data_IF_994707014109
#
_entry.id   IF_994707014109
#
_cell.length_a   1.000
_cell.length_b   1.000
_cell.length_c   1.000
_cell.angle_alpha   90.00
_cell.angle_beta   90.00
_cell.angle_gamma   90.00
#
_symmetry.space_group_name_H-M   'P 1'
#
loop_
_entity.id
_entity.type
_entity.pdbx_description
1 polymer ?
#
# COMPACT_ATOMS: atom_id res chain seq x y z
N UNK A 1 11.57 3.15 0.83
CA UNK A 1 10.36 2.77 1.56
C UNK A 1 9.72 2.22 0.08
N UNK A 2 9.22 0.92 0.36
CA UNK A 2 8.44 0.78 -0.32
C UNK A 2 6.64 1.29 -0.33
N UNK A 3 6.34 1.49 -1.36
CA UNK A 3 5.35 2.64 -1.82
C UNK A 3 3.85 2.42 -0.83
N UNK A 4 4.06 0.98 -0.80
CA UNK A 4 2.77 0.37 0.35
C UNK A 4 2.86 0.41 1.80
N UNK A 5 4.29 0.24 2.00
CA UNK A 5 4.66 0.51 3.65
C UNK A 5 4.31 1.85 4.01
N UNK A 6 4.77 2.84 2.60
CA UNK A 6 4.15 4.29 3.50
C UNK A 6 2.73 4.50 3.29
N UNK A 7 2.11 3.94 2.47
CA UNK A 7 0.46 4.20 2.91
C UNK A 7 -0.11 3.44 3.81
N UNK A 8 0.62 2.47 4.22
CA UNK A 8 0.37 1.58 5.54
C UNK A 8 0.45 2.33 7.18
N UNK A 9 1.04 3.36 7.02
CA UNK A 9 1.78 4.15 8.02
C UNK A 9 0.74 5.57 8.50
N UNK A 10 -0.30 5.60 7.53
CA UNK A 10 -1.07 6.54 7.41
C UNK A 10 -2.10 7.08 8.16
N UNK A 11 -2.70 5.79 8.80
CA UNK A 11 -4.09 5.71 9.65
C UNK A 11 -2.99 5.70 11.18
N UNK A 12 -1.75 5.54 11.40
CA UNK A 12 -1.55 5.38 13.05
C UNK A 12 -0.92 7.21 12.54
N UNK A 13 0.29 7.93 11.81
CA UNK A 13 -0.09 9.22 11.94
C UNK A 13 -1.48 10.39 12.15
N UNK A 14 -2.06 9.96 11.36
CA UNK A 14 -3.50 10.91 11.25
C UNK A 14 -3.89 10.53 12.94
N UNK A 15 -4.21 9.86 13.36
CA UNK A 15 -4.54 9.09 14.69
C UNK A 15 -3.84 9.71 15.78
N UNK A 16 -2.77 9.86 15.83
CA UNK A 16 -1.43 10.70 16.25
C UNK A 16 -2.11 12.37 16.55
N UNK A 17 -2.24 12.66 15.48
CA UNK A 17 -2.20 14.17 15.10
C UNK A 17 -3.56 14.57 15.23
N UNK A 18 -4.31 13.51 15.52
CA UNK A 18 -5.87 14.01 15.66
C UNK A 18 -5.96 14.22 17.81
N UNK A 19 -4.98 13.28 18.17
CA UNK A 19 -4.92 12.50 19.73
C UNK A 19 -4.02 13.46 19.95
N UNK A 20 -2.93 14.02 19.63
CA UNK A 20 -2.32 14.98 20.32
C UNK A 20 -2.13 15.95 19.41
N UNK A 21 -2.75 17.08 19.06
CA UNK A 21 -2.60 18.08 18.19
C UNK A 21 -1.60 19.36 18.07
N UNK A 22 -0.98 19.32 19.42
CA UNK A 22 0.38 19.84 20.17
C UNK A 22 1.69 19.52 19.65
N UNK A 23 1.66 18.06 19.08
CA UNK A 23 2.77 17.76 18.79
C UNK A 23 3.29 18.08 17.49
N UNK A 24 4.51 18.06 17.68
CA UNK A 24 5.13 18.82 16.00
C UNK A 24 5.79 17.76 15.55
N UNK A 25 5.05 17.49 14.28
CA UNK A 25 5.29 15.85 13.65
C UNK A 25 6.59 16.04 12.16
N UNK A 26 7.11 15.53 12.42
CA UNK A 26 8.05 15.84 10.82
C UNK A 26 8.28 14.51 10.52
N UNK A 27 7.70 14.34 9.26
CA UNK A 27 7.89 12.90 8.57
C UNK A 27 9.57 13.40 7.35
N UNK A 28 10.25 11.97 7.70
CA UNK A 28 11.81 11.92 6.93
C UNK A 28 10.84 10.86 5.71
N UNK A 29 10.61 11.19 4.42
CA UNK A 29 10.19 10.62 3.23
C UNK A 29 10.50 10.70 1.93
N UNK A 30 9.80 11.00 0.93
CA UNK A 30 10.31 11.55 -0.30
C UNK A 30 9.23 12.53 -0.83
N UNK A 31 9.84 13.38 -1.34
CA UNK A 31 8.54 14.68 -1.67
C UNK A 31 7.33 13.69 -3.19
N UNK A 32 8.01 12.81 -3.48
CA UNK A 32 6.88 11.99 -3.70
C UNK A 32 5.76 11.22 -3.26
N UNK A 33 6.04 10.43 -1.91
CA UNK A 33 5.78 10.07 -0.76
C UNK A 33 4.70 11.07 0.21
N UNK A 34 5.51 12.02 0.28
CA UNK A 34 4.57 12.93 0.71
C UNK A 34 3.58 13.34 0.57
N UNK A 35 3.00 13.27 -0.45
CA UNK A 35 1.21 13.43 -0.74
C UNK A 35 0.86 12.42 -0.37
N UNK A 36 1.10 11.42 0.61
CA UNK A 36 0.10 10.36 1.16
C UNK A 36 -0.23 10.96 2.29
N UNK A 37 -0.26 12.16 2.96
CA UNK A 37 -0.29 12.45 4.38
C UNK A 37 -0.96 14.51 3.84
N UNK A 38 -1.06 14.48 2.63
CA UNK A 38 -1.44 15.70 2.21
C UNK A 38 -3.22 16.25 3.12
N UNK A 39 -3.63 14.75 3.54
CA UNK A 39 -5.15 15.05 4.03
C UNK A 39 -4.87 14.94 6.10
N UNK A 40 -3.52 15.04 6.35
CA UNK A 40 -3.38 15.27 7.70
C UNK A 40 -2.71 17.12 7.93
N UNK A 41 -3.51 17.28 8.74
CA UNK A 41 -3.21 18.99 8.86
C UNK A 41 -1.49 18.69 9.82
N UNK A 42 -0.75 19.54 9.55
CA UNK A 42 0.39 20.19 10.28
C UNK A 42 1.30 19.19 10.10
N UNK A 43 1.43 18.98 9.28
CA UNK A 43 3.06 17.65 8.68
C UNK A 43 3.85 18.62 8.22
N UNK A 44 5.02 18.27 9.04
CA UNK A 44 6.22 18.81 8.39
C UNK A 44 7.38 17.60 7.86
N UNK A 45 8.01 17.85 6.75
CA UNK A 45 8.39 16.68 5.93
C UNK A 45 9.84 17.20 6.25
N UNK A 46 10.91 16.39 5.89
CA UNK A 46 12.54 16.49 5.57
C UNK A 46 12.39 15.68 4.64
N UNK A 47 12.96 15.88 3.54
CA UNK A 47 12.78 15.03 2.11
C UNK A 47 14.32 14.69 2.02
N UNK A 48 13.96 13.36 1.95
CA UNK A 48 15.19 11.82 1.61
C UNK A 48 15.58 12.48 0.22
N UNK A 49 16.98 13.12 0.00
CA UNK A 49 17.07 13.00 -1.88
C UNK A 49 18.35 12.00 -2.53
N UNK A 50 18.14 12.00 -3.45
CA UNK A 50 19.48 10.83 -3.92
C UNK A 50 20.83 11.07 -3.13
N UNK A 51 21.46 12.48 -3.23
CA UNK A 51 22.50 12.74 -1.97
C UNK A 51 22.74 11.68 -1.03
N UNK A 52 21.36 11.79 -0.47
CA UNK A 52 21.33 10.65 1.30
C UNK A 52 21.65 9.59 0.76
N UNK A 53 21.61 8.77 -0.33
CA UNK A 53 21.96 7.33 -0.71
C UNK A 53 23.01 7.05 0.04
N UNK A 54 24.48 8.08 -0.14
CA UNK A 54 25.80 7.65 0.29
C UNK A 54 25.76 7.41 1.93
N UNK A 55 26.63 6.97 2.57
CA UNK A 55 27.23 7.05 4.10
C UNK A 55 27.40 8.26 4.53
N UNK A 56 28.52 9.08 3.73
CA UNK A 56 28.15 10.56 4.01
C UNK A 56 27.07 11.10 3.77
N UNK A 57 26.27 10.91 2.71
CA UNK A 57 24.84 11.65 2.90
C UNK A 57 24.16 11.89 3.83
N UNK A 58 23.73 10.45 4.47
CA UNK A 58 23.17 10.03 5.83
C UNK A 58 23.67 10.59 7.04
N UNK A 59 25.13 10.79 6.96
CA UNK A 59 25.85 11.79 7.94
C UNK A 59 25.07 13.22 7.83
N UNK A 60 24.70 13.67 6.74
CA UNK A 60 24.47 14.93 6.46
C UNK A 60 22.91 14.91 7.03
N UNK A 61 22.55 13.74 6.47
CA UNK A 61 20.71 14.05 6.36
C UNK A 61 20.80 13.47 8.19
N UNK A 62 21.37 12.76 9.02
CA UNK A 62 21.35 12.91 10.92
C UNK A 62 21.94 14.50 11.35
N UNK A 63 22.52 15.38 10.99
CA UNK A 63 22.79 16.72 11.12
C UNK A 63 21.59 17.12 10.91
N UNK A 64 21.00 17.14 9.70
CA UNK A 64 19.79 18.00 9.60
C UNK A 64 18.66 17.50 10.55
N UNK A 65 18.31 16.37 11.33
CA UNK A 65 17.41 15.70 11.86
C UNK A 65 17.53 16.31 13.24
N UNK A 66 19.38 16.47 13.55
CA UNK A 66 19.44 17.15 14.95
C UNK A 66 19.19 18.47 15.20
N UNK A 67 19.22 19.21 13.55
CA UNK A 67 19.14 21.14 13.88
C UNK A 67 17.47 21.04 14.21
N UNK A 68 16.76 20.20 13.85
CA UNK A 68 15.53 20.05 14.16
C UNK A 68 14.80 19.81 15.94
N UNK A 69 16.02 19.63 16.45
CA UNK A 69 15.63 19.16 17.95
C UNK A 69 14.66 18.37 18.01
N UNK A 70 14.59 17.52 17.91
CA UNK A 70 13.06 16.45 18.24
C UNK A 70 13.20 15.49 19.14
N UNK A 71 12.16 15.67 20.36
CA UNK A 71 12.32 14.82 21.38
C UNK A 71 11.86 13.49 21.16
N UNK A 72 11.50 13.37 20.23
CA UNK A 72 11.22 11.60 19.96
C UNK A 72 11.86 11.50 18.73
N UNK A 73 12.63 10.22 18.17
CA UNK A 73 12.83 9.63 17.22
C UNK A 73 12.11 8.65 16.63
N UNK A 74 11.31 8.25 15.71
CA UNK A 74 10.99 6.60 15.45
C UNK A 74 11.07 5.77 14.03
N UNK A 75 11.86 5.35 14.03
CA UNK A 75 12.15 4.47 13.18
C UNK A 75 11.00 3.34 12.66
N UNK A 76 10.13 3.89 11.81
CA UNK A 76 9.12 2.62 11.29
C UNK A 76 9.43 2.23 9.57
N UNK A 77 10.49 2.05 9.35
CA UNK A 77 10.94 1.44 8.43
C UNK A 77 12.08 0.52 8.55
N UNK A 78 13.20 0.70 9.34
CA UNK A 78 13.94 -0.41 10.41
C UNK A 78 15.14 -1.49 9.04
N UNK A 79 15.55 -0.57 8.23
CA UNK A 79 16.26 -1.17 7.09
C UNK A 79 17.94 -0.78 7.24
N UNK A 80 18.49 -1.51 6.65
CA UNK A 80 19.95 -1.01 6.77
C UNK A 80 20.39 0.56 6.68
N UNK A 81 19.73 1.54 5.44
CA UNK A 81 19.86 2.51 5.91
C UNK A 81 19.37 3.46 6.79
N UNK A 82 18.07 3.20 7.70
CA UNK A 82 17.88 3.80 8.76
C UNK A 82 18.22 3.16 10.30
N UNK A 83 19.15 1.95 9.57
CA UNK A 83 20.00 1.38 10.93
C UNK A 83 21.26 2.45 10.97
N UNK A 84 21.88 2.39 9.72
CA UNK A 84 23.14 3.38 9.46
C UNK A 84 22.66 4.99 9.71
N UNK A 85 21.66 5.47 9.49
CA UNK A 85 21.32 6.49 10.11
C UNK A 85 20.96 6.57 11.90
N UNK A 86 20.60 6.14 12.60
CA UNK A 86 20.54 5.61 13.86
C UNK A 86 21.82 5.67 14.39
N UNK A 87 22.72 4.67 13.94
CA UNK A 87 24.15 4.79 14.54
C UNK A 87 24.95 6.68 14.72
N UNK A 88 24.67 7.17 13.65
CA UNK A 88 24.53 8.62 13.79
C UNK A 88 23.64 9.60 14.50
N UNK A 89 22.50 9.24 14.67
CA UNK A 89 21.97 9.46 15.76
C UNK A 89 21.87 9.35 17.38
N UNK A 90 22.76 8.30 17.46
CA UNK A 90 22.55 7.92 19.05
C UNK A 90 23.72 8.66 19.79
N UNK A 91 24.54 9.16 19.07
CA UNK A 91 25.77 9.86 20.29
C UNK A 91 24.82 11.46 20.26
N UNK A 92 23.59 12.01 20.15
CA UNK A 92 22.78 12.70 20.43
C UNK A 92 21.18 12.48 21.45
N UNK A 93 20.96 11.08 21.24
CA UNK A 93 19.39 11.08 21.10
C UNK A 93 19.54 9.48 21.84
N UNK A 94 19.22 9.22 23.41
CA UNK A 94 19.41 8.17 24.14
C UNK A 94 18.30 7.18 23.67
N UNK A 95 17.33 7.72 22.98
CA UNK A 95 15.91 6.77 22.85
C UNK A 95 15.60 6.85 21.43
N UNK A 96 15.96 6.01 20.82
CA UNK A 96 15.10 6.20 19.10
C UNK A 96 14.33 4.40 19.34
N UNK A 97 13.14 5.17 18.98
CA UNK A 97 11.85 3.48 18.51
C UNK A 97 12.26 2.93 17.42
N UNK A 98 11.82 2.07 17.62
CA UNK A 98 11.90 1.01 16.35
C UNK A 98 10.57 0.44 16.50
N UNK A 99 10.35 0.01 14.86
CA UNK A 99 9.71 -0.55 14.23
C UNK A 99 9.70 -2.51 14.68
N UNK A 100 8.66 -3.31 15.83
CA UNK A 100 9.06 -4.81 15.56
C UNK A 100 8.02 -4.92 14.36
N UNK A 101 8.94 -5.08 13.28
CA UNK A 101 8.06 -5.85 11.84
C UNK A 101 7.90 -7.43 12.08
N UNK A 102 7.78 -8.01 13.17
CA UNK A 102 7.04 -9.15 13.05
C UNK A 102 8.17 -10.57 12.32
N UNK A 103 9.48 -10.20 12.58
CA UNK A 103 10.19 -11.33 11.29
C UNK A 103 10.35 -12.39 12.00
N UNK A 104 9.87 -13.01 13.16
CA UNK A 104 10.25 -14.23 13.76
C UNK A 104 8.72 -15.12 13.40
N UNK A 105 7.91 -14.36 13.78
CA UNK A 105 6.44 -14.71 13.60
C UNK A 105 6.15 -15.04 11.72
N UNK A 106 6.63 -14.25 11.24
CA UNK A 106 6.40 -13.90 9.51
C UNK A 106 7.51 -15.13 9.08
N UNK A 107 8.61 -15.16 9.56
CA UNK A 107 9.37 -16.39 9.12
C UNK A 107 8.86 -18.24 9.80
N UNK A 108 8.12 -17.93 10.96
CA UNK A 108 7.35 -19.55 11.25
C UNK A 108 6.09 -19.37 10.08
N UNK A 109 5.18 -18.75 9.72
CA UNK A 109 3.98 -18.66 9.39
C UNK A 109 4.23 -19.22 7.72
N UNK A 110 5.87 -18.72 6.73
CA UNK A 110 6.35 -18.91 5.55
C UNK A 110 6.61 -20.61 5.57
N UNK A 111 7.17 -20.92 7.19
CA UNK A 111 7.73 -21.99 7.42
C UNK A 111 6.99 -23.30 7.34
N UNK A 112 5.44 -22.89 7.75
CA UNK A 112 4.71 -23.71 8.26
C UNK A 112 3.97 -23.98 9.37
N UNK A 113 5.08 -23.39 10.67
CA UNK A 113 5.18 -23.67 11.47
C UNK A 113 4.02 -23.65 11.97
N UNK A 114 3.48 -22.09 12.23
CA UNK A 114 2.37 -21.67 12.48
C UNK A 114 1.63 -21.59 10.96
N UNK A 115 0.02 -21.15 10.90
CA UNK A 115 -1.22 -20.87 10.34
C UNK A 115 -2.05 -20.21 10.90
N UNK A 116 -1.58 -18.99 11.03
CA UNK A 116 -2.55 -17.83 11.73
C UNK A 116 -2.70 -16.76 11.18
N UNK A 117 -3.46 -15.72 11.32
CA UNK A 117 -3.38 -14.23 11.40
C UNK A 117 -2.39 -13.90 11.75
N UNK A 118 -0.88 -13.06 11.71
CA UNK A 118 -0.45 -11.81 12.29
C UNK A 118 -1.17 -11.11 12.44
N UNK A 119 0.07 -10.30 13.72
CA UNK A 119 -0.55 -8.96 13.59
C UNK A 119 -0.53 -7.93 12.19
N UNK A 120 -1.06 -7.28 12.15
CA UNK A 120 -1.48 -5.82 10.91
C UNK A 120 -0.06 -5.02 11.32
N UNK A 121 0.30 -4.49 10.16
CA UNK A 121 1.53 -3.86 10.20
C UNK A 121 1.09 -3.03 10.20
N UNK A 122 -0.10 -2.04 10.16
CA UNK A 122 -1.10 -1.16 10.73
C UNK A 122 -1.17 -0.75 12.36
N UNK A 123 -1.08 -2.25 12.85
CA UNK A 123 -0.93 -2.26 14.32
C UNK A 123 0.33 -2.05 14.66
N UNK A 124 1.18 -2.70 14.25
CA UNK A 124 2.83 -2.56 14.57
C UNK A 124 3.14 -1.03 14.57
N UNK A 125 2.69 -0.40 12.79
CA UNK A 125 2.94 1.11 13.33
C UNK A 125 2.57 1.64 14.38
N UNK A 126 0.88 1.46 14.68
CA UNK A 126 0.36 1.99 16.13
C UNK A 126 1.42 1.94 17.05
N UNK A 127 1.49 0.54 17.41
CA UNK A 127 2.32 -0.02 18.80
C UNK A 127 3.35 0.81 19.08
N UNK A 128 4.36 1.30 17.88
CA UNK A 128 5.69 2.17 18.03
C UNK A 128 5.33 3.42 19.04
N UNK A 129 4.07 3.75 18.46
CA UNK A 129 3.74 5.38 19.59
C UNK A 129 3.01 5.08 21.28
N UNK A 130 2.90 4.19 21.50
CA UNK A 130 2.37 3.55 22.76
C UNK A 130 3.73 3.33 23.76
N UNK A 131 4.84 3.06 22.89
CA UNK A 131 6.29 3.40 24.05
C UNK A 131 6.38 4.47 24.68
N UNK A 132 5.94 5.27 23.93
CA UNK A 132 6.01 7.14 24.60
C UNK A 132 4.67 7.21 25.34
N UNK A 133 4.05 6.47 25.59
CA UNK A 133 2.65 6.62 26.29
C UNK A 133 1.78 7.20 24.95
N UNK A 134 1.85 7.60 23.84
CA UNK A 134 0.94 8.12 22.63
C UNK A 134 -0.05 6.92 22.18
N UNK A 135 -1.01 6.89 22.84
CA UNK A 135 -1.48 5.17 22.53
C UNK A 135 -2.43 5.56 21.41
N UNK A 136 -2.47 5.13 19.97
CA UNK A 136 -2.69 4.84 18.79
C UNK A 136 -3.76 4.14 18.80
N UNK A 137 -5.39 4.54 18.66
CA UNK A 137 -6.52 3.09 18.68
C UNK A 137 -6.40 3.74 17.00
N UNK A 138 -6.45 2.57 16.05
CA UNK A 138 -6.53 2.79 14.88
C UNK A 138 -8.27 2.91 14.75
N UNK A 139 -9.07 2.29 15.28
CA UNK A 139 -10.27 2.44 15.11
C UNK A 139 -11.37 4.12 15.17
N UNK A 140 -10.01 5.17 15.02
CA UNK A 140 -10.42 6.28 15.40
C UNK A 140 -9.96 7.27 14.23
N UNK A 141 -9.25 6.26 13.35
CA UNK A 141 -8.90 6.50 12.08
C UNK A 141 -10.03 7.41 11.05
N UNK A 142 -10.23 8.65 10.98
CA UNK A 142 -11.38 8.38 10.42
C UNK A 142 -10.72 8.84 8.45
N UNK A 143 -11.49 8.01 7.05
CA UNK A 143 -10.98 7.64 6.20
C UNK A 143 -10.91 9.58 5.43
N UNK A 144 -9.89 9.56 4.69
CA UNK A 144 -9.29 10.81 4.03
C UNK A 144 -10.87 11.01 3.22
N UNK A 145 -10.88 12.33 3.28
CA UNK A 145 -12.67 12.66 1.88
C UNK A 145 -12.03 12.88 0.85
N UNK A 146 -12.92 12.34 -0.09
CA UNK A 146 -12.74 12.14 -1.84
C UNK A 146 -12.61 13.73 -2.17
N UNK A 147 -11.09 13.22 -2.91
CA UNK A 147 -10.80 14.20 -3.63
C UNK A 147 -11.65 14.57 -5.18
N UNK A 148 -11.46 16.58 -5.30
CA UNK A 148 -12.22 16.61 -6.13
C UNK A 148 -11.32 16.29 -7.68
N UNK A 149 -11.74 15.82 -8.72
CA UNK A 149 -11.27 15.45 -9.66
C UNK A 149 -11.16 16.39 -10.60
N UNK A 150 -9.94 16.57 -10.96
CA UNK A 150 -9.64 18.50 -12.03
C UNK A 150 -10.13 18.06 -13.14
N UNK A 151 -10.33 19.26 -14.24
CA UNK A 151 -10.88 18.62 -15.44
C UNK A 151 -9.79 18.70 -16.41
N UNK A 152 -8.57 18.30 -16.06
CA UNK A 152 -7.71 17.68 -17.23
C UNK A 152 -7.22 16.03 -16.80
N UNK A 153 -8.64 15.39 -16.13
CA UNK A 153 -8.80 14.18 -15.73
C UNK A 153 -10.14 13.40 -16.04
N UNK A 154 -10.90 14.26 -17.12
CA UNK A 154 -12.01 13.69 -17.24
C UNK A 154 -12.20 13.11 -19.32
N UNK A 155 -11.78 11.68 -18.51
CA UNK A 155 -11.68 10.91 -19.88
C UNK A 155 -13.27 9.96 -19.85
N UNK A 156 -13.11 9.99 -18.05
CA UNK A 156 -14.78 8.83 -17.87
C UNK A 156 -15.47 10.04 -17.32
N UNK A 157 -16.96 9.15 -17.34
CA UNK A 157 -18.05 10.05 -16.86
C UNK A 157 -18.41 9.53 -15.35
N UNK A 158 -17.99 10.44 -13.89
CA UNK A 158 -18.30 9.97 -12.43
C UNK A 158 -19.89 10.02 -12.26
N UNK A 159 -20.53 9.62 -13.28
CA UNK A 159 -22.16 9.87 -12.91
C UNK A 159 -22.23 7.96 -13.50
N UNK A 160 -21.19 6.93 -13.33
CA UNK A 160 -21.56 5.89 -13.99
C UNK A 160 -20.41 5.12 -12.76
N UNK A 161 -20.64 4.24 -12.54
CA UNK A 161 -20.09 3.15 -11.42
C UNK A 161 -18.33 2.92 -12.05
N UNK A 162 -17.68 3.18 -10.62
CA UNK A 162 -16.32 3.76 -11.59
C UNK A 162 -15.39 1.93 -10.74
N UNK A 163 -14.65 1.14 -11.54
CA UNK A 163 -14.07 0.18 -10.75
C UNK A 163 -12.41 0.52 -11.20
N UNK A 164 -11.77 0.29 -10.20
CA UNK A 164 -10.05 0.32 -10.33
C UNK A 164 -9.71 -0.87 -10.46
N UNK A 165 -8.68 -1.08 -11.17
CA UNK A 165 -8.02 -2.17 -11.44
C UNK A 165 -6.74 -2.40 -11.23
N UNK A 166 -6.08 -2.75 -10.36
CA UNK A 166 -4.46 -2.82 -9.90
C UNK A 166 -3.37 -3.90 -10.19
N UNK A 167 -3.67 -4.06 -11.67
CA UNK A 167 -3.37 -5.71 -12.17
C UNK A 167 -1.57 -6.28 -11.72
N UNK A 168 -0.86 -5.03 -11.07
CA UNK A 168 0.29 -5.06 -11.46
C UNK A 168 1.18 -5.40 -9.74
N UNK A 169 2.20 -5.96 -9.56
CA UNK A 169 3.07 -5.55 -8.03
C UNK A 169 4.40 -5.56 -8.11
N UNK A 170 4.96 -5.51 -7.29
CA UNK A 170 6.32 -5.49 -7.11
C UNK A 170 7.10 -6.58 -7.52
N UNK A 171 6.34 -8.03 -7.84
CA UNK A 171 7.29 -9.29 -8.34
C UNK A 171 6.17 -10.06 -8.98
N UNK A 172 6.65 -10.88 -9.59
CA UNK A 172 5.54 -11.24 -10.34
C UNK A 172 4.53 -12.33 -9.99
N UNK A 173 4.95 -13.02 -8.94
CA UNK A 173 3.84 -13.65 -8.33
C UNK A 173 2.77 -13.27 -7.66
N UNK A 174 2.58 -11.82 -7.32
CA UNK A 174 2.14 -11.53 -7.20
C UNK A 174 0.96 -10.52 -8.43
N UNK A 175 1.01 -10.77 -9.74
CA UNK A 175 0.82 -10.09 -10.78
C UNK A 175 -0.28 -11.10 -10.92
N UNK A 176 -1.72 -11.15 -11.30
CA UNK A 176 -2.48 -11.48 -12.25
C UNK A 176 -2.19 -11.23 -13.51
N UNK A 177 -2.35 -12.11 -14.40
CA UNK A 177 -2.20 -12.43 -16.09
C UNK A 177 -2.86 -11.35 -16.63
N UNK A 178 -3.09 -10.83 -17.18
CA UNK A 178 -3.09 -9.68 -18.23
C UNK A 178 -4.60 -10.70 -19.51
N UNK A 179 -4.60 -12.24 -19.44
CA UNK A 179 -5.63 -12.73 -20.11
C UNK A 179 -6.92 -12.54 -19.03
N UNK A 180 -6.61 -12.95 -17.88
CA UNK A 180 -7.63 -13.16 -16.59
C UNK A 180 -8.23 -11.80 -16.36
N UNK A 181 -7.18 -10.43 -16.32
CA UNK A 181 -7.64 -9.19 -16.09
C UNK A 181 -9.04 -8.64 -17.83
N UNK A 182 -8.28 -9.28 -18.70
CA UNK A 182 -9.41 -9.01 -20.02
C UNK A 182 -10.49 -9.97 -19.32
N UNK A 183 -10.62 -11.05 -19.64
CA UNK A 183 -11.61 -11.89 -18.78
C UNK A 183 -12.68 -11.37 -17.75
N UNK A 184 -12.57 -10.97 -16.95
CA UNK A 184 -12.60 -10.09 -16.02
C UNK A 184 -13.35 -8.54 -16.30
N UNK A 185 -12.68 -8.30 -17.21
CA UNK A 185 -13.30 -6.83 -17.86
C UNK A 185 -14.58 -7.42 -18.27
N UNK A 186 -14.49 -8.42 -19.26
CA UNK A 186 -15.96 -8.79 -20.12
C UNK A 186 -16.97 -9.36 -19.20
N UNK A 187 -16.28 -9.84 -18.04
CA UNK A 187 -17.43 -10.23 -17.15
C UNK A 187 -18.42 -9.26 -16.59
N UNK A 188 -17.47 -7.57 -16.24
CA UNK A 188 -17.96 -6.45 -15.63
C UNK A 188 -18.98 -5.46 -16.80
N UNK A 189 -18.66 -6.16 -17.78
CA UNK A 189 -19.28 -5.86 -18.81
C UNK A 189 -19.33 -3.86 -18.84
N UNK A 190 -20.27 -3.20 -19.93
CA UNK A 190 -19.98 -1.64 -20.10
C UNK A 190 -20.56 -1.20 -19.39
N UNK A 191 -21.43 -1.50 -18.23
CA UNK A 191 -22.34 -0.50 -17.80
C UNK A 191 -21.47 0.27 -16.74
N UNK A 192 -20.16 -0.60 -16.24
CA UNK A 192 -19.07 -0.10 -15.63
C UNK A 192 -18.26 0.37 -16.55
N UNK A 193 -17.52 1.72 -16.14
CA UNK A 193 -15.99 2.04 -16.30
C UNK A 193 -14.60 1.59 -15.43
N UNK A 194 -14.26 0.97 -16.02
CA UNK A 194 -12.68 0.70 -15.95
C UNK A 194 -11.42 0.98 -15.87
N UNK A 195 -11.08 1.77 -14.42
CA UNK A 195 -9.85 2.39 -14.38
C UNK A 195 -8.97 1.65 -14.28
N UNK A 196 -7.66 1.39 -15.21
CA UNK A 196 -6.44 0.43 -15.07
C UNK A 196 -5.27 1.23 -14.46
N UNK A 197 -4.77 1.09 -13.27
CA UNK A 197 -3.64 1.74 -12.91
C UNK A 197 -2.35 0.65 -12.77
N UNK A 198 -1.32 1.42 -13.59
CA UNK A 198 0.22 1.22 -13.35
C UNK A 198 1.31 2.24 -13.65
N UNK A 199 2.40 1.46 -12.96
CA UNK A 199 3.69 2.56 -12.99
C UNK A 199 4.33 2.89 -14.80
N UNK A 200 4.36 4.07 -14.78
CA UNK A 200 5.29 4.67 -15.90
C UNK A 200 6.09 3.03 -17.17
N UNK A 201 6.26 3.13 -18.00
CA UNK A 201 7.07 1.94 -18.99
C UNK A 201 6.58 1.04 -19.24
N UNK A 202 6.69 -0.28 -18.79
CA UNK A 202 6.32 -1.59 -19.02
C UNK A 202 5.34 -1.99 -18.93
N UNK A 203 4.85 -1.65 -17.92
CA UNK A 203 3.23 -1.93 -16.92
C UNK A 203 2.63 -0.65 -18.11
N UNK A 204 2.37 0.52 -18.23
CA UNK A 204 1.74 1.41 -19.17
C UNK A 204 1.42 0.61 -20.14
N UNK A 205 2.73 0.32 -20.95
CA UNK A 205 2.56 -0.54 -22.13
C UNK A 205 2.11 -1.52 -21.96
N UNK A 206 1.64 -2.51 -21.30
CA UNK A 206 1.10 -3.61 -21.55
C UNK A 206 -0.37 -3.36 -21.27
N UNK A 207 -1.14 -2.12 -20.00
CA UNK A 207 -2.10 -1.69 -19.99
C UNK A 207 -2.91 -1.29 -21.38
N UNK A 208 -2.08 -0.01 -22.35
CA UNK A 208 -2.64 0.49 -23.35
C UNK A 208 -2.55 -0.62 -24.64
N UNK A 209 -2.05 -1.75 -24.23
CA UNK A 209 -2.88 -3.60 -24.95
C UNK A 209 -4.35 -3.51 -25.19
N UNK A 210 -4.40 -3.31 -23.31
CA UNK A 210 -6.12 -3.75 -22.73
C UNK A 210 -7.02 -2.56 -23.67
N UNK A 211 -6.86 -1.40 -23.20
CA UNK A 211 -7.83 -0.14 -23.61
C UNK A 211 -7.94 -0.17 -25.15
N UNK A 212 -7.00 -0.68 -25.53
CA UNK A 212 -7.30 -0.52 -27.29
C UNK A 212 -8.37 -1.69 -27.48
N UNK A 213 -8.49 -2.73 -26.79
CA UNK A 213 -9.99 -3.75 -26.90
C UNK A 213 -10.92 -3.63 -26.64
N UNK A 214 -11.25 -2.27 -25.35
CA UNK A 214 -12.12 -2.45 -24.61
C UNK A 214 -12.47 -0.98 -24.39
N UNK A 215 -13.87 -0.30 -24.86
CA UNK A 215 -14.06 1.16 -25.20
C UNK A 215 -14.25 1.32 -23.93
N UNK A 216 -14.25 0.89 -22.37
CA UNK A 216 -14.46 1.47 -21.52
C UNK A 216 -13.53 1.52 -20.68
N UNK A 217 -12.23 1.29 -20.58
CA UNK A 217 -11.28 0.95 -19.88
C UNK A 217 -10.29 2.66 -20.06
N UNK A 218 -10.25 3.30 -19.17
CA UNK A 218 -9.16 4.29 -19.03
C UNK A 218 -7.99 3.92 -18.23
N UNK A 219 -6.78 4.60 -18.87
CA UNK A 219 -5.46 4.17 -18.28
C UNK A 219 -5.09 5.41 -17.58
N UNK A 220 -5.13 4.98 -15.96
CA UNK A 220 -4.14 5.62 -14.51
C UNK A 220 -2.71 5.80 -14.77
N UNK A 221 -2.20 6.00 -15.29
CA UNK A 221 -0.41 5.97 -15.19
C UNK A 221 0.02 7.44 -15.32
N UNK A 222 1.31 7.15 -16.16
CA UNK A 222 2.31 8.41 -16.04
C UNK A 222 1.78 9.56 -16.25
N UNK A 223 0.93 9.92 -16.95
CA UNK A 223 0.09 11.25 -17.09
C UNK A 223 -0.72 11.93 -15.90
N UNK A 224 -0.77 11.17 -15.00
CA UNK A 224 -1.38 11.37 -13.18
C UNK A 224 0.28 11.52 -12.69
N UNK A 225 -0.18 12.85 -11.99
CA UNK A 225 0.81 12.72 -10.62
C UNK A 225 0.30 11.79 -9.73
N UNK A 226 0.62 11.75 -7.89
CA UNK A 226 0.39 10.54 -7.69
C UNK A 226 -0.91 11.01 -6.93
N UNK A 227 -1.25 12.91 -6.04
CA UNK A 227 -2.15 13.60 -6.54
C UNK A 227 -3.30 13.56 -7.34
N UNK A 228 -3.29 13.06 -8.69
CA UNK A 228 -4.09 13.02 -9.24
C UNK A 228 -4.67 11.93 -9.50
N UNK A 229 -3.60 10.44 -9.29
CA UNK A 229 -3.97 9.26 -8.80
C UNK A 229 -5.09 8.85 -7.75
N UNK A 230 -4.22 9.58 -6.70
CA UNK A 230 -5.03 9.32 -5.35
C UNK A 230 -6.79 9.93 -5.72
N UNK A 231 -7.04 11.26 -6.66
CA UNK A 231 -8.75 11.69 -6.69
C UNK A 231 -9.09 11.00 -7.27
N UNK A 232 -8.71 10.30 -8.33
CA UNK A 232 -9.11 9.01 -9.27
C UNK A 232 -9.98 8.12 -8.16
N UNK A 233 -8.84 7.33 -7.42
CA UNK A 233 -8.58 6.48 -6.54
C UNK A 233 -9.88 7.00 -5.28
N UNK A 234 -10.11 7.76 -4.94
CA UNK A 234 -10.48 8.15 -3.94
C UNK A 234 -12.36 8.51 -4.85
N UNK A 235 -12.60 8.33 -5.73
CA UNK A 235 -14.00 8.40 -6.54
C UNK A 235 -14.49 7.57 -6.79
N UNK A 236 -13.46 5.95 -6.63
CA UNK A 236 -14.15 4.66 -6.90
C UNK A 236 -15.09 3.95 -6.42
N UNK A 237 -16.09 3.07 -6.46
CA UNK A 237 -17.02 2.12 -6.00
C UNK A 237 -15.87 1.12 -5.14
N UNK A 238 -15.37 0.48 -6.06
CA UNK A 238 -14.54 -0.58 -5.47
C UNK A 238 -13.15 -0.52 -6.40
N UNK A 239 -12.10 -1.15 -5.62
CA UNK A 239 -10.44 -1.17 -5.80
C UNK A 239 -10.52 -2.40 -6.24
N UNK A 240 -10.02 -3.42 -6.94
CA UNK A 240 -9.44 -4.62 -7.35
C UNK A 240 -7.83 -4.24 -7.36
N UNK A 241 -7.39 -4.64 -6.66
CA UNK A 241 -6.13 -4.71 -6.42
C UNK A 241 -5.37 -5.86 -6.09
N UNK A 242 -3.85 -6.06 -6.58
CA UNK A 242 -3.23 -7.32 -6.10
C UNK A 242 -2.63 -6.87 -5.09
N UNK A 243 -1.73 -7.64 -3.99
CA UNK A 243 -0.91 -7.12 -2.94
C UNK A 243 -0.33 -6.35 -3.00
N UNK A 244 -0.70 -5.03 -3.35
CA UNK A 244 0.06 -4.03 -3.62
C UNK A 244 -0.47 -2.64 -3.41
N UNK A 245 0.31 -1.61 -3.58
CA UNK A 245 0.39 0.14 -3.16
C UNK A 245 -1.02 0.57 -3.19
N UNK A 246 -1.66 0.25 -4.67
CA UNK A 246 -2.79 1.11 -4.99
C UNK A 246 -3.87 0.19 -3.75
N UNK A 247 -3.92 -0.96 -3.15
CA UNK A 247 -5.27 -1.31 -2.14
C UNK A 247 -5.10 -0.92 -1.11
N UNK A 248 -3.72 -0.62 -0.88
CA UNK A 248 -3.73 0.69 0.61
C UNK A 248 -4.02 1.95 0.42
N UNK A 249 -3.56 2.62 -0.57
CA UNK A 249 -4.49 4.14 -0.84
C UNK A 249 -5.82 4.04 -0.87
N UNK A 250 -6.54 3.18 -1.61
CA UNK A 250 -7.92 3.31 -1.68
C UNK A 250 -8.71 2.62 -0.85
N UNK A 251 -7.90 2.01 0.48
CA UNK A 251 -8.35 1.68 1.70
C UNK A 251 -8.22 3.11 2.79
N UNK A 252 -7.39 3.97 2.17
CA UNK A 252 -7.35 5.15 3.09
C UNK A 252 -8.76 6.12 2.58
N UNK A 253 -9.42 6.48 1.64
CA UNK A 253 -10.36 6.65 1.19
C UNK A 253 -12.01 6.08 1.72
N UNK A 254 -11.87 4.87 2.27
CA UNK A 254 -12.81 4.07 2.16
C UNK A 254 -13.57 3.16 1.16
N UNK A 255 -12.24 3.57 0.75
CA UNK A 255 -13.10 2.70 -0.50
C UNK A 255 -12.99 0.86 -0.53
N UNK A 256 -13.97 0.08 -0.80
CA UNK A 256 -13.59 -1.33 -0.35
C UNK A 256 -12.86 -1.58 -1.97
N UNK A 257 -12.06 -2.15 -0.94
CA UNK A 257 -10.59 -2.52 -1.81
C UNK A 257 -10.89 -4.69 -1.99
N UNK A 258 -10.73 -5.00 -2.87
CA UNK A 258 -10.98 -6.68 -3.08
C UNK A 258 -8.91 -6.41 -3.59
N UNK A 259 -8.84 -7.75 -2.56
CA UNK A 259 -7.49 -7.77 -2.60
C UNK A 259 -7.30 -9.49 -3.47
N UNK A 260 -6.46 -9.25 -4.29
CA UNK A 260 -6.33 -10.52 -5.31
C UNK A 260 -4.82 -11.58 -4.69
N UNK A 261 -4.65 -12.35 -4.22
CA UNK A 261 -3.49 -12.88 -3.44
C UNK A 261 -2.84 -14.11 -4.20
N UNK A 262 -1.96 -14.21 -4.65
CA UNK A 262 -1.04 -15.06 -5.02
C UNK A 262 0.09 -16.14 -4.20
N UNK A 263 1.11 -16.21 -4.28
CA UNK A 263 2.09 -16.77 -3.80
C UNK A 263 2.32 -16.17 -1.85
N UNK A 264 1.50 -14.93 -1.42
CA UNK A 264 1.67 -14.13 -0.17
C UNK A 264 0.17 -14.62 0.03
N UNK A 265 -0.19 -13.74 1.26
CA UNK A 265 -1.44 -14.24 2.07
C UNK A 265 -1.83 -13.41 2.75
N UNK A 266 -3.02 -12.65 3.60
CA UNK A 266 -3.67 -11.94 4.06
C UNK A 266 -3.15 -12.04 5.68
N UNK A 267 -2.73 -13.48 5.77
CA UNK A 267 -2.47 -13.62 7.14
C UNK A 267 -1.04 -12.91 7.78
N UNK A 268 -0.08 -12.67 6.43
CA UNK A 268 1.06 -12.05 6.71
C UNK A 268 1.00 -10.27 7.06
N UNK A 269 -0.41 -9.48 7.56
CA UNK A 269 -0.15 -8.88 8.03
C UNK A 269 0.27 -7.63 6.66
N UNK A 270 -0.67 -7.48 6.16
CA UNK A 270 0.11 -6.86 4.72
C UNK A 270 -1.10 -6.49 4.30
N UNK A 271 -3.01 -6.73 4.47
CA UNK A 271 -3.88 -6.61 4.47
C UNK A 271 -3.94 -4.81 4.36
N UNK A 272 -4.91 -4.48 3.22
CA UNK A 272 -5.40 -3.16 3.24
C UNK A 272 -5.76 -2.27 4.96
N UNK A 273 -6.24 -1.65 5.02
CA UNK A 273 -7.03 -0.63 5.86
C UNK A 273 -8.15 -1.13 6.52
N UNK A 274 -8.73 -2.03 7.07
CA UNK A 274 -10.06 -2.07 7.52
C UNK A 274 -10.95 -2.50 6.55
N UNK A 275 -10.42 -3.57 6.06
CA UNK A 275 -11.25 -3.90 4.93
C UNK A 275 -11.68 -5.49 5.26
N UNK A 276 -12.63 -6.46 4.64
CA UNK A 276 -13.65 -6.97 5.67
C UNK A 276 -13.13 -8.50 4.48
N UNK A 277 -12.75 -9.28 5.23
CA UNK A 277 -11.78 -10.50 4.82
C UNK A 277 -12.34 -11.22 4.12
N UNK A 278 -13.64 -11.21 3.46
CA UNK A 278 -14.69 -11.70 2.20
C UNK A 278 -13.88 -11.22 1.05
N UNK A 279 -13.07 -9.66 1.00
CA UNK A 279 -12.28 -9.28 0.30
C UNK A 279 -11.06 -9.60 -0.07
N UNK A 280 -10.33 -10.68 0.35
CA UNK A 280 -9.60 -11.44 0.47
C UNK A 280 -9.49 -12.34 -0.21
N UNK A 281 -9.23 -12.40 -1.91
CA UNK A 281 -9.36 -13.43 -2.64
C UNK A 281 -7.75 -14.34 -2.55
N UNK A 282 -8.02 -15.84 -1.96
CA UNK A 282 -6.88 -16.23 -2.36
C UNK A 282 -6.77 -17.80 -2.98
N UNK A 283 -5.61 -18.17 -3.52
CA UNK A 283 -5.73 -19.43 -4.41
C UNK A 283 -6.14 -20.66 -3.31
N UNK A 284 -6.73 -21.72 -4.24
CA UNK A 284 -7.34 -22.80 -3.37
C UNK A 284 -5.71 -23.70 -2.49
N UNK A 285 -6.20 -23.57 -1.58
CA UNK A 285 -4.75 -24.16 -0.44
C UNK A 285 -5.21 -25.73 -0.66
N UNK A 286 -5.79 -26.46 -1.33
CA UNK A 286 -5.73 -27.69 -1.76
C UNK A 286 -4.63 -27.97 -2.87
N UNK A 287 -4.73 -26.67 -4.21
CA UNK A 287 -3.52 -26.63 -4.76
C UNK A 287 -2.47 -26.32 -4.48
N UNK A 288 -2.21 -25.24 -3.66
CA UNK A 288 -0.88 -24.66 -3.14
C UNK A 288 -1.02 -24.65 -1.77
N UNK A 289 -0.90 -26.14 -0.95
CA UNK A 289 -0.78 -25.71 0.90
C UNK A 289 0.24 -24.92 1.45
N UNK A 290 1.12 -24.23 0.57
CA UNK A 290 2.27 -23.83 1.33
C UNK A 290 1.94 -22.26 1.46
N UNK A 291 1.00 -21.97 0.51
CA UNK A 291 0.75 -20.42 0.35
C UNK A 291 0.74 -19.98 2.60
N UNK A 292 1.30 -19.07 2.92
CA UNK A 292 2.12 -17.71 2.05
C UNK A 292 3.26 -18.68 2.02
N UNK A 293 4.39 -18.78 0.83
CA UNK A 293 5.57 -19.20 0.57
C UNK A 293 6.51 -18.00 0.24
N UNK A 294 5.83 -16.70 0.80
CA UNK A 294 6.56 -15.69 0.47
C UNK A 294 5.65 -14.45 1.62
N UNK A 295 6.72 -13.63 2.00
CA UNK A 295 5.93 -12.13 2.41
C UNK A 295 5.81 -10.79 1.70
N UNK A 296 6.70 -10.82 0.80
CA UNK A 296 6.68 -9.95 0.03
C UNK A 296 6.74 -9.89 -1.82
N UNK A 297 6.86 -10.92 -1.67
CA UNK A 297 6.40 -11.65 -3.50
C UNK A 297 8.03 -11.61 -3.30
N UNK A 298 8.87 -11.42 -3.00
CA UNK A 298 10.61 -11.44 -3.52
C UNK A 298 11.20 -13.12 -2.97
N UNK A 299 11.55 -13.99 -3.63
CA UNK A 299 12.36 -15.50 -3.49
C UNK A 299 10.79 -16.33 -3.81
N UNK A 300 9.97 -16.00 -5.21
CA UNK A 300 9.20 -17.27 -4.55
C UNK A 300 9.09 -18.41 -5.17
N UNK A 301 9.14 -19.46 -5.28
CA UNK A 301 9.30 -21.19 -5.34
C UNK A 301 8.87 -20.85 -7.04
N UNK A 302 8.95 -21.66 -7.67
CA UNK A 302 8.91 -21.80 -8.95
C UNK A 302 7.03 -22.33 -9.38
N UNK A 303 7.03 -23.25 -8.47
CA UNK A 303 5.95 -23.98 -8.80
C UNK A 303 4.64 -23.30 -8.21
N UNK A 304 4.56 -22.12 -6.99
CA UNK A 304 4.41 -21.14 -6.98
C UNK A 304 3.53 -19.66 -7.69
N UNK A 305 4.18 -19.34 -8.02
CA UNK A 305 4.28 -18.16 -9.31
C UNK A 305 3.55 -17.91 -9.96
N UNK A 306 2.63 -18.78 -10.28
CA UNK A 306 1.10 -18.87 -10.83
C UNK A 306 0.01 -19.01 -10.24
N UNK A 307 0.51 -19.12 -8.83
CA UNK A 307 -0.84 -19.62 -7.82
C UNK A 307 -1.95 -18.29 -7.90
N UNK A 308 -1.38 -17.31 -8.54
CA UNK A 308 -2.83 -16.01 -8.08
C UNK A 308 -3.30 -16.25 -9.49
N UNK A 309 -2.72 -16.55 -10.43
CA UNK A 309 -3.61 -16.84 -11.68
C UNK A 309 -4.68 -18.18 -12.19
N UNK A 310 -4.54 -19.20 -10.74
CA UNK A 310 -5.03 -19.97 -10.44
C UNK A 310 -6.66 -19.58 -10.21
N UNK A 311 -6.89 -18.59 -9.99
CA UNK A 311 -8.20 -17.65 -9.11
C UNK A 311 -8.71 -17.61 -10.62
N UNK A 312 -10.03 -18.21 -10.94
CA UNK A 312 -10.74 -17.49 -11.44
C UNK A 312 -11.58 -16.15 -11.77
N UNK A 313 -11.45 -15.85 -12.87
CA UNK A 313 -11.66 -14.39 -12.76
C UNK A 313 -13.51 -14.14 -11.51
N UNK A 314 -14.54 -15.07 -12.39
CA UNK A 314 -15.56 -15.05 -12.29
C UNK A 314 -15.87 -15.06 -10.00
N UNK A 315 -14.72 -15.85 -10.09
CA UNK A 315 -14.80 -15.84 -8.11
C UNK A 315 -14.65 -14.09 -7.58
N UNK A 316 -13.67 -13.48 -8.50
CA UNK A 316 -13.84 -11.83 -8.43
C UNK A 316 -14.99 -10.97 -8.76
N UNK A 317 -15.68 -11.29 -10.09
CA UNK A 317 -16.64 -10.80 -10.46
C UNK A 317 -17.93 -10.69 -9.72
N UNK A 318 -18.10 -12.16 -8.63
CA UNK A 318 -19.19 -12.22 -8.23
C UNK A 318 -18.78 -11.47 -6.75
N UNK A 319 -17.63 -11.37 -6.28
CA UNK A 319 -17.77 -10.27 -5.37
C UNK A 319 -17.07 -8.71 -5.31
N UNK A 320 -17.05 -8.22 -6.91
CA UNK A 320 -17.22 -6.91 -7.33
C UNK A 320 -18.79 -7.06 -6.96
N UNK A 321 -19.87 -7.73 -7.21
CA UNK A 321 -21.67 -7.64 -7.64
C UNK A 321 -22.01 -7.52 -6.74
N UNK A 322 -21.20 -7.97 -5.46
CA UNK A 322 -21.59 -8.67 -4.28
C UNK A 322 -21.51 -6.69 -3.19
N UNK A 323 -20.34 -5.84 -4.01
CA UNK A 323 -20.22 -4.68 -3.54
C UNK A 323 -20.69 -3.55 -4.06
N UNK A 324 -20.93 -3.48 -4.92
CA UNK A 324 -21.75 -2.27 -5.88
C UNK A 324 -23.24 -2.75 -6.38
#
# INVERSE_FOLDING_TARGET
SAFGDVAMTVPAISVLRDNHPGVKITILTTEFFSTLYNQIPNINFLFFKPKHKSIYGLFHLSRQIMQIKPDHIIDLHDVLRTKILRIFLAFKFNRILIIDKGRKEKKSLINGTIFRRLKTMHQRYADVFSLEKMNINLELFNTYSKININDKVHEFDLNKRLIGIAPFAGHNCKEYSLVNILKLIDLIGPSCQILIFGAPGEEEKKIKKISKEKTNTYIISSNYSLGEQMAVISNLDVMISMDSANGHIASLFGVNVITVWGATHPFTGYSPFNQPEKNSIIPDLKKFPKVPVTIYGSKCPKDYVNAINSIRPEIIFKRVNEII
#
